data_IF_547673388085
#
_entry.id   IF_547673388085
#
_cell.length_a   1.000
_cell.length_b   1.000
_cell.length_c   1.000
_cell.angle_alpha   90.00
_cell.angle_beta   90.00
_cell.angle_gamma   90.00
#
_symmetry.space_group_name_H-M   'P 1'
#
loop_
_entity.id
_entity.type
_entity.pdbx_description
1 polymer ?
#
# COMPACT_ATOMS: atom_id res chain seq x y z
N UNK A 1 1.30 -8.31 -23.52
CA UNK A 1 1.54 -8.72 -21.80
C UNK A 1 0.18 -8.65 -20.51
N UNK A 2 0.02 -9.59 -20.65
CA UNK A 2 -1.16 -9.48 -19.36
C UNK A 2 -1.24 -9.28 -17.95
N UNK A 3 -1.51 -8.17 -17.67
CA UNK A 3 -1.12 -7.90 -16.44
C UNK A 3 -2.07 -9.18 -15.59
N UNK A 4 -1.47 -9.69 -14.70
CA UNK A 4 -2.23 -10.28 -13.63
C UNK A 4 -2.86 -9.45 -12.82
N UNK A 5 -4.06 -9.67 -12.26
CA UNK A 5 -4.80 -8.70 -11.64
C UNK A 5 -4.15 -9.36 -10.23
N UNK A 6 -3.09 -8.54 -9.56
CA UNK A 6 -2.59 -9.20 -8.69
C UNK A 6 -4.05 -8.65 -7.00
N UNK A 7 -4.80 -9.44 -6.87
CA UNK A 7 -5.82 -9.96 -6.09
C UNK A 7 -5.41 -8.62 -4.54
N UNK A 8 -6.38 -7.69 -4.87
CA UNK A 8 -6.51 -7.05 -3.52
C UNK A 8 -6.62 -7.86 -2.43
N UNK A 9 -7.26 -9.05 -2.70
CA UNK A 9 -7.64 -9.67 -1.37
C UNK A 9 -6.86 -10.38 -0.45
N UNK A 10 -5.22 -10.06 -1.08
CA UNK A 10 -3.97 -11.00 -0.34
C UNK A 10 -3.70 -9.39 -0.02
N UNK A 11 -4.21 -8.65 0.72
CA UNK A 11 -3.64 -7.59 1.54
C UNK A 11 -4.84 -7.62 2.73
N UNK A 12 -4.00 -6.95 4.12
CA UNK A 12 -4.66 -6.97 5.52
C UNK A 12 -4.11 -5.33 5.38
N UNK A 13 -5.22 -4.43 4.94
CA UNK A 13 -5.38 -3.08 5.12
C UNK A 13 -6.17 -2.55 6.43
N UNK A 14 -5.11 -1.56 7.16
CA UNK A 14 -5.10 -1.44 9.09
C UNK A 14 -5.09 0.52 8.90
N UNK A 15 -6.39 0.30 9.83
CA UNK A 15 -6.35 2.12 10.17
C UNK A 15 -7.14 2.74 8.84
N UNK A 16 -5.75 3.76 8.42
CA UNK A 16 -6.09 4.82 7.36
C UNK A 16 -5.85 4.13 6.18
N UNK A 17 -5.18 2.78 5.94
CA UNK A 17 -4.91 2.39 4.65
C UNK A 17 -6.24 2.36 3.83
N UNK A 18 -5.91 2.26 2.61
CA UNK A 18 -6.91 1.36 1.90
C UNK A 18 -6.27 1.53 0.00
N UNK A 19 -6.91 0.88 -0.94
CA UNK A 19 -6.47 1.13 -2.38
C UNK A 19 -7.33 1.69 -2.91
N UNK A 20 -6.72 2.60 -3.54
CA UNK A 20 -7.39 3.66 -4.55
C UNK A 20 -6.10 3.64 -5.67
N UNK A 21 -6.91 3.53 -7.28
CA UNK A 21 -6.45 4.07 -8.50
C UNK A 21 -5.59 2.86 -8.60
N UNK A 22 -5.74 1.55 -7.71
CA UNK A 22 -5.09 0.97 -8.18
C UNK A 22 -3.14 0.93 -7.18
N UNK A 23 -3.35 1.80 -6.33
CA UNK A 23 -2.33 1.89 -5.56
C UNK A 23 -2.78 1.91 -3.81
N UNK A 24 -1.58 1.45 -3.34
CA UNK A 24 -1.91 1.13 -2.01
C UNK A 24 -1.44 2.83 -1.54
N UNK A 25 -2.76 3.50 -0.36
CA UNK A 25 -2.29 4.64 0.12
C UNK A 25 -2.29 4.12 1.66
N UNK A 26 -1.25 3.98 2.01
CA UNK A 26 -0.67 3.95 3.23
C UNK A 26 -1.06 5.28 4.16
N UNK A 27 -1.34 6.35 4.15
CA UNK A 27 -1.83 7.42 4.14
C UNK A 27 -2.87 7.98 3.50
N UNK A 28 -3.98 8.40 3.75
CA UNK A 28 -5.24 9.21 2.82
C UNK A 28 -5.00 10.11 2.32
N UNK A 29 -4.84 10.39 0.78
CA UNK A 29 -4.86 11.40 0.55
C UNK A 29 -6.36 11.93 -0.65
N UNK A 30 -7.35 11.11 0.45
CA UNK A 30 -8.29 11.92 -1.08
C UNK A 30 -9.35 12.74 -0.12
N UNK A 31 -10.12 13.77 -1.05
CA UNK A 31 -10.41 14.97 -0.76
C UNK A 31 -10.22 15.91 0.00
N UNK A 32 -8.81 16.19 -0.08
CA UNK A 32 -8.18 17.37 0.65
C UNK A 32 -8.49 17.53 2.10
N UNK A 33 -8.66 16.76 2.54
CA UNK A 33 -8.64 16.55 3.89
C UNK A 33 -7.39 16.68 4.46
N UNK A 34 -7.53 16.94 6.22
CA UNK A 34 -6.40 16.83 6.44
C UNK A 34 -5.58 15.79 6.57
N UNK A 35 -4.17 15.30 6.44
CA UNK A 35 -3.54 14.29 6.38
C UNK A 35 -2.64 14.05 7.89
N UNK A 36 -2.78 14.93 8.77
CA UNK A 36 -2.39 15.09 9.99
C UNK A 36 -2.80 13.77 11.22
N UNK A 37 -1.93 13.51 11.55
CA UNK A 37 -2.39 11.99 12.18
C UNK A 37 -2.89 11.17 12.02
N UNK A 38 -2.80 11.03 10.43
CA UNK A 38 -3.24 9.29 9.95
C UNK A 38 -1.92 8.48 9.67
N UNK A 39 -2.50 7.38 10.57
CA UNK A 39 -1.10 6.32 10.23
C UNK A 39 -2.22 5.45 9.37
N UNK A 40 -1.72 4.48 8.74
CA UNK A 40 -1.74 3.32 7.89
C UNK A 40 -0.81 2.02 7.85
N UNK A 41 -1.49 1.14 7.47
CA UNK A 41 -0.81 -0.30 7.52
C UNK A 41 -1.15 -0.85 6.59
N UNK A 42 -0.08 -1.57 5.20
CA UNK A 42 -0.88 -2.53 4.96
C UNK A 42 0.14 -4.21 4.81
N UNK A 43 -0.10 -4.99 5.13
CA UNK A 43 0.13 -6.34 5.28
C UNK A 43 -0.34 -7.53 3.94
N UNK A 44 0.95 -8.54 3.96
CA UNK A 44 0.44 -9.56 2.80
C UNK A 44 -0.82 -10.31 4.04
N UNK A 45 -1.81 -11.46 3.45
CA UNK A 45 -2.21 -11.66 4.36
C UNK A 45 -2.11 -13.38 4.71
N UNK A 46 -0.68 -13.53 4.21
CA UNK A 46 -0.06 -14.93 3.92
C UNK A 46 1.29 -14.60 4.99
N UNK A 47 1.45 -15.70 6.04
CA UNK A 47 2.53 -15.19 6.84
C UNK A 47 3.99 -15.68 6.12
N UNK A 48 5.00 -15.31 6.09
CA UNK A 48 6.13 -15.86 5.72
C UNK A 48 7.21 -16.49 6.73
N UNK A 49 7.33 -17.77 6.77
CA UNK A 49 8.12 -17.91 8.07
C UNK A 49 9.63 -17.54 7.63
N UNK A 50 10.52 -16.49 8.71
CA UNK A 50 11.61 -16.77 8.28
C UNK A 50 12.64 -17.22 9.17
N UNK A 51 12.47 -18.40 9.66
CA UNK A 51 13.41 -19.51 10.57
C UNK A 51 12.86 -20.66 10.81
N UNK A 52 13.22 -21.61 10.91
CA UNK A 52 13.66 -23.13 11.74
C UNK A 52 14.02 -23.24 12.38
N UNK A 53 13.64 -24.38 13.07
CA UNK A 53 14.61 -24.98 14.00
C UNK A 53 14.91 -24.09 15.35
N UNK A 54 16.17 -24.45 16.06
CA UNK A 54 16.66 -23.84 16.88
C UNK A 54 17.46 -22.55 15.94
N UNK A 55 17.22 -21.97 15.17
CA UNK A 55 17.45 -20.67 14.14
C UNK A 55 18.90 -20.83 13.60
N UNK A 56 18.75 -22.51 13.56
CA UNK A 56 20.08 -23.37 12.18
C UNK A 56 19.57 -22.94 10.94
N UNK A 57 18.32 -22.59 10.33
CA UNK A 57 17.65 -22.37 8.91
C UNK A 57 17.20 -21.26 9.02
N UNK A 58 17.60 -19.85 8.49
CA UNK A 58 17.62 -18.54 8.53
C UNK A 58 17.07 -18.29 6.66
N UNK A 59 15.53 -17.69 6.49
CA UNK A 59 15.20 -17.33 5.17
C UNK A 59 16.17 -16.45 4.91
N UNK A 60 16.35 -16.34 3.31
CA UNK A 60 16.63 -14.81 2.93
C UNK A 60 15.69 -14.71 1.83
N UNK A 61 15.27 -13.11 1.35
CA UNK A 61 14.53 -13.11 1.10
C UNK A 61 14.57 -11.69 0.20
N UNK A 62 14.22 -11.02 -0.86
CA UNK A 62 14.47 -10.13 -1.20
C UNK A 62 13.26 -9.71 -1.70
N UNK A 63 12.73 -8.14 -1.45
CA UNK A 63 11.44 -6.99 -1.73
C UNK A 63 11.98 -6.49 -3.15
N UNK A 64 10.94 -6.26 -3.43
CA UNK A 64 11.26 -4.51 -4.62
C UNK A 64 9.64 -4.00 -4.49
N UNK A 65 9.89 -2.78 -4.40
CA UNK A 65 8.70 -1.57 -4.40
C UNK A 65 8.83 -0.50 -4.96
N UNK A 66 7.85 0.02 -5.56
CA UNK A 66 8.01 1.69 -5.99
C UNK A 66 6.91 2.37 -4.99
N UNK A 67 7.37 3.75 -4.54
CA UNK A 67 6.87 4.38 -3.64
C UNK A 67 6.52 5.60 -4.24
N UNK A 68 5.39 6.36 -4.13
CA UNK A 68 5.24 7.92 -4.61
C UNK A 68 4.93 8.62 -2.62
N UNK A 69 5.55 10.06 -3.00
CA UNK A 69 4.91 10.43 -2.03
C UNK A 69 4.90 12.00 -2.80
N UNK A 70 3.76 12.50 -1.98
CA UNK A 70 3.00 14.08 -2.41
C UNK A 70 3.09 14.61 -0.91
N UNK A 71 3.27 15.43 -0.49
CA UNK A 71 3.03 16.32 0.66
C UNK A 71 1.44 17.57 0.15
N UNK A 72 1.11 17.46 -1.00
CA UNK A 72 -0.45 18.19 -1.67
C UNK A 72 -1.24 17.20 -1.73
N UNK A 73 -1.99 16.82 -1.46
CA UNK A 73 -3.47 16.51 -1.91
C UNK A 73 -3.42 15.95 -3.38
N UNK A 74 -3.69 15.43 -3.85
CA UNK A 74 -3.96 15.34 -5.15
C UNK A 74 -5.55 16.18 -5.52
N UNK A 75 -5.29 17.39 -5.66
CA UNK A 75 -6.79 18.33 -6.10
C UNK A 75 -7.05 17.83 -7.50
N UNK A 76 -7.82 16.70 -7.57
CA UNK A 76 -8.42 16.32 -9.19
C UNK A 76 -8.22 18.10 -10.26
N UNK A 77 -7.76 18.30 -10.62
CA UNK A 77 -7.82 19.25 -11.82
C UNK A 77 -9.27 19.14 -12.48
N UNK A 78 -10.37 19.91 -12.13
CA UNK A 78 -11.72 20.12 -12.64
C UNK A 78 -11.04 20.15 -13.91
N UNK A 79 -10.97 19.74 -15.11
CA UNK A 79 -11.13 20.12 -16.14
C UNK A 79 -12.54 20.93 -16.54
N UNK A 80 -12.20 22.54 -16.18
CA UNK A 80 -13.42 22.78 -16.75
C UNK A 80 -14.03 22.97 -17.85
N UNK A 81 -14.99 22.50 -18.54
CA UNK A 81 -16.11 22.27 -19.82
C UNK A 81 -15.63 23.76 -20.12
N UNK A 82 -15.27 23.56 -21.38
CA UNK A 82 -14.77 24.60 -22.73
C UNK A 82 -16.47 25.21 -22.85
#
# INVERSE_FOLDING_TARGET
MLYLDEDESQLILRRNSYIVFGAIQVTPDVNGDSMENLSGRALYTKPFRLWKGNHTTIASFNTSSSSISSTKPLVVAKALPF
#
